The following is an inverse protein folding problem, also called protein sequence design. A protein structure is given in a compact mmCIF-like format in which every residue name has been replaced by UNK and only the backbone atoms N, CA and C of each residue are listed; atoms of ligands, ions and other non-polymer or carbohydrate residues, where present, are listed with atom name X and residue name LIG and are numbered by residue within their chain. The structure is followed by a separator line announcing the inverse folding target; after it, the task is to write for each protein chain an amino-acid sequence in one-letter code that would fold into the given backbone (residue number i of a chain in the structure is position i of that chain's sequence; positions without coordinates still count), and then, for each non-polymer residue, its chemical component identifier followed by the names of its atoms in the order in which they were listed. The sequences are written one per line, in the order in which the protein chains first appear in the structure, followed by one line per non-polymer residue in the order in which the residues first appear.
data_IF_559907046175
#
_entry.id   IF_559907046175
#
_cell.length_a   1.000
_cell.length_b   1.000
_cell.length_c   1.000
_cell.angle_alpha   90.00
_cell.angle_beta   90.00
_cell.angle_gamma   90.00
#
_symmetry.space_group_name_H-M   'P 1'
#
loop_
_entity.id
_entity.type
_entity.pdbx_description
1 polymer ?
#
# COMPACT_ATOMS: atom_id res chain seq x y z
N UNK A 1 -28.47 -15.49 -32.35
CA UNK A 1 -28.50 -16.11 -30.36
C UNK A 1 -28.68 -14.09 -30.36
N UNK A 2 -29.30 -13.64 -29.50
CA UNK A 2 -29.15 -12.41 -29.03
C UNK A 2 -28.90 -12.09 -27.78
N UNK A 3 -27.41 -11.75 -27.66
CA UNK A 3 -27.08 -11.28 -26.24
C UNK A 3 -27.71 -10.56 -25.06
N UNK A 4 -28.69 -11.15 -24.21
CA UNK A 4 -29.41 -10.63 -23.27
C UNK A 4 -28.44 -9.53 -22.59
N UNK A 5 -28.91 -8.34 -22.51
CA UNK A 5 -28.45 -6.78 -21.46
C UNK A 5 -28.74 -7.45 -20.10
N UNK A 6 -27.35 -7.09 -19.69
CA UNK A 6 -27.24 -7.25 -18.09
C UNK A 6 -28.16 -6.16 -17.36
N UNK A 7 -29.35 -6.56 -17.02
CA UNK A 7 -30.44 -5.38 -16.37
C UNK A 7 -29.57 -4.57 -15.32
N UNK A 8 -29.83 -3.25 -15.64
CA UNK A 8 -29.09 -2.57 -14.43
C UNK A 8 -30.08 -3.08 -13.22
N UNK A 9 -29.38 -3.45 -11.82
CA UNK A 9 -30.52 -4.39 -11.15
C UNK A 9 -30.07 -2.81 -9.52
N UNK A 10 -31.38 -1.91 -9.66
CA UNK A 10 -31.81 -1.31 -8.46
C UNK A 10 -30.88 -0.95 -7.55
N UNK A 11 -31.57 0.37 -6.81
CA UNK A 11 -30.93 0.85 -5.39
C UNK A 11 -31.22 0.35 -4.74
N UNK A 12 -30.26 -0.95 -4.39
CA UNK A 12 -30.76 -1.87 -2.71
C UNK A 12 -29.90 -1.22 -1.67
N UNK A 13 -30.44 -0.62 -1.09
CA UNK A 13 -30.37 -0.11 0.36
C UNK A 13 -29.21 -0.45 0.70
N UNK A 14 -28.47 0.03 1.64
CA UNK A 14 -26.95 -0.57 2.45
C UNK A 14 -27.44 -0.47 3.81
N UNK A 15 -28.10 -0.96 4.97
CA UNK A 15 -28.41 -0.30 6.11
C UNK A 15 -26.60 -0.57 6.97
N UNK A 16 -26.73 0.73 7.60
CA UNK A 16 -25.44 0.51 8.71
C UNK A 16 -25.71 -0.58 9.61
N UNK A 17 -24.85 -1.15 9.77
CA UNK A 17 -24.97 -2.47 11.52
C UNK A 17 -24.28 -1.84 12.33
N UNK A 18 -23.39 -1.74 11.85
CA UNK A 18 -22.28 -1.57 12.80
C UNK A 18 -21.27 -0.30 12.53
N UNK A 19 -20.39 0.09 13.47
CA UNK A 19 -19.01 1.04 12.67
C UNK A 19 -18.22 -0.28 11.94
N UNK A 20 -18.31 0.50 10.32
CA UNK A 20 -17.78 0.27 9.01
C UNK A 20 -18.06 -1.04 8.91
N UNK A 21 -19.34 -1.32 9.00
CA UNK A 21 -20.21 -2.94 8.98
C UNK A 21 -21.79 -2.45 7.72
N UNK A 22 -22.24 -2.98 6.87
CA UNK A 22 -23.28 -2.75 6.46
C UNK A 22 -23.52 -3.61 5.36
N UNK A 23 -25.53 -4.04 5.68
CA UNK A 23 -25.99 -5.01 5.53
C UNK A 23 -27.14 -4.33 4.35
N UNK A 24 -26.35 -5.54 3.43
CA UNK A 24 -26.87 -5.03 1.68
C UNK A 24 -28.64 -5.72 1.69
N UNK A 25 -29.38 -4.83 1.72
CA UNK A 25 -31.25 -5.70 2.13
C UNK A 25 -31.24 -6.54 0.75
N UNK A 26 -31.23 -6.47 -0.76
CA UNK A 26 -31.68 -7.47 -1.49
C UNK A 26 -30.58 -8.61 -1.07
N UNK A 27 -29.65 -8.79 -0.81
CA UNK A 27 -28.67 -10.13 -1.06
C UNK A 27 -28.56 -10.77 0.53
N UNK A 28 -28.71 -10.20 1.53
CA UNK A 28 -28.47 -10.28 2.96
C UNK A 28 -26.96 -10.11 3.62
N UNK A 29 -26.07 -9.69 2.28
CA UNK A 29 -24.94 -10.21 2.63
C UNK A 29 -24.12 -8.87 3.14
N UNK A 30 -23.53 -9.13 4.47
CA UNK A 30 -22.49 -8.01 4.74
C UNK A 30 -21.14 -7.33 3.75
N UNK A 31 -21.03 -5.95 3.74
CA UNK A 31 -20.15 -5.29 3.44
C UNK A 31 -19.33 -4.69 4.92
N UNK A 32 -17.83 -4.78 4.34
CA UNK A 32 -17.04 -3.56 5.17
C UNK A 32 -16.87 -1.95 3.83
N UNK A 33 -17.01 -1.30 4.90
CA UNK A 33 -16.81 0.09 4.51
C UNK A 33 -15.61 0.91 5.49
N UNK A 34 -14.07 1.16 5.13
CA UNK A 34 -12.88 0.97 5.24
C UNK A 34 -12.49 2.26 4.93
N UNK A 35 -11.26 3.15 5.14
CA UNK A 35 -10.61 3.86 4.50
C UNK A 35 -9.37 3.69 4.99
N UNK A 36 -8.47 3.18 3.85
CA UNK A 36 -6.74 3.54 4.06
C UNK A 36 -6.24 3.76 2.62
N UNK A 37 -4.83 4.31 3.03
CA UNK A 37 -4.10 5.20 1.67
C UNK A 37 -4.87 6.14 0.66
N UNK A 38 -5.53 6.76 1.74
CA UNK A 38 -6.42 8.26 1.19
C UNK A 38 -7.48 7.71 0.56
N UNK A 39 -7.95 6.53 0.28
CA UNK A 39 -9.24 5.97 -0.35
C UNK A 39 -10.14 5.08 0.33
N UNK A 40 -11.64 5.37 0.16
CA UNK A 40 -12.47 4.54 0.73
C UNK A 40 -12.49 3.17 0.04
N UNK A 41 -12.45 2.35 1.19
CA UNK A 41 -12.47 0.39 0.40
C UNK A 41 -13.72 0.18 0.66
N UNK A 42 -14.65 -0.02 -0.08
CA UNK A 42 -16.16 -1.25 0.24
C UNK A 42 -15.91 -2.48 -0.54
N UNK A 43 -16.08 -3.46 0.36
CA UNK A 43 -15.86 -4.53 0.17
C UNK A 43 -16.73 -5.68 0.72
N UNK A 44 -17.23 -6.56 -0.15
CA UNK A 44 -18.35 -7.55 0.34
C UNK A 44 -17.45 -8.73 1.19
N UNK A 45 -17.87 -8.86 2.65
CA UNK A 45 -17.47 -9.96 3.58
C UNK A 45 -17.85 -11.20 3.16
N UNK A 46 -18.59 -11.80 1.82
CA UNK A 46 -19.09 -12.89 1.67
C UNK A 46 -19.66 -13.80 3.02
N UNK A 47 -20.55 -13.09 3.61
CA UNK A 47 -21.36 -14.11 4.58
C UNK A 47 -22.55 -13.35 4.97
N UNK A 48 -23.70 -13.92 5.64
CA UNK A 48 -24.57 -13.67 6.08
C UNK A 48 -25.05 -13.76 7.62
N UNK A 49 -24.09 -13.98 8.25
CA UNK A 49 -24.23 -13.71 9.53
C UNK A 49 -23.32 -13.16 10.01
N UNK A 50 -23.73 -12.15 11.05
CA UNK A 50 -23.34 -11.17 11.70
C UNK A 50 -21.68 -11.49 12.45
N UNK A 51 -21.83 -12.56 13.18
CA UNK A 51 -20.42 -12.59 14.09
C UNK A 51 -19.44 -13.27 13.32
N UNK A 52 -19.88 -13.71 12.12
CA UNK A 52 -19.18 -14.16 10.82
C UNK A 52 -18.80 -12.95 9.96
N UNK A 53 -18.97 -11.75 10.28
CA UNK A 53 -18.61 -10.53 9.27
C UNK A 53 -17.95 -9.67 10.28
N UNK A 54 -18.49 -10.18 11.79
CA UNK A 54 -17.67 -8.95 13.08
C UNK A 54 -16.19 -9.25 12.56
N UNK A 55 -15.37 -10.82 12.50
CA UNK A 55 -14.26 -11.68 12.61
C UNK A 55 -13.88 -11.18 11.31
N UNK A 56 -14.54 -11.24 10.28
CA UNK A 56 -13.89 -10.78 8.91
C UNK A 56 -13.77 -9.33 8.61
N UNK A 57 -14.44 -8.73 9.33
CA UNK A 57 -14.10 -6.79 9.50
C UNK A 57 -13.08 -6.83 9.96
N UNK A 58 -12.42 -7.37 11.50
CA UNK A 58 -11.41 -7.49 12.12
C UNK A 58 -9.97 -7.07 10.87
N UNK A 59 -10.58 -8.97 10.76
CA UNK A 59 -9.26 -9.28 9.54
C UNK A 59 -9.17 -8.26 8.44
N UNK A 60 -9.63 -7.49 7.90
CA UNK A 60 -9.95 -6.95 6.88
C UNK A 60 -9.58 -5.69 7.04
N UNK A 61 -9.54 -4.87 8.31
CA UNK A 61 -9.01 -3.73 9.02
C UNK A 61 -7.47 -4.03 9.15
N UNK A 62 -7.01 -4.96 9.92
CA UNK A 62 -5.60 -5.05 10.14
C UNK A 62 -4.68 -5.05 8.91
N UNK A 63 -5.24 -6.01 8.28
CA UNK A 63 -4.84 -5.92 6.61
C UNK A 63 -4.59 -4.53 5.94
N UNK A 64 -5.79 -3.69 5.92
CA UNK A 64 -5.88 -2.27 5.31
C UNK A 64 -4.70 -1.45 6.39
N UNK A 65 -4.87 -1.77 7.75
CA UNK A 65 -4.10 -0.88 8.52
C UNK A 65 -2.10 -0.89 7.74
N UNK A 66 -2.19 -2.86 7.60
CA UNK A 66 -0.51 -2.59 7.58
C UNK A 66 -0.31 -2.28 6.22
N UNK A 67 -1.12 -1.84 5.33
CA UNK A 67 -0.25 -1.22 3.89
C UNK A 67 -0.32 -0.33 4.15
N UNK A 68 -1.38 0.86 4.69
CA UNK A 68 -1.17 2.44 5.26
C UNK A 68 0.53 2.39 6.35
N UNK A 69 1.00 1.33 6.79
CA UNK A 69 2.31 1.58 7.57
C UNK A 69 3.48 2.03 6.37
N UNK A 70 3.07 2.03 5.09
CA UNK A 70 4.46 2.52 4.64
C UNK A 70 4.30 3.94 4.67
N UNK A 71 3.31 4.78 5.14
CA UNK A 71 3.77 6.17 5.17
C UNK A 71 5.18 6.75 5.70
N UNK A 72 5.67 5.37 6.93
CA UNK A 72 6.75 5.68 7.80
C UNK A 72 8.02 5.58 7.04
N UNK A 73 7.84 4.72 6.22
CA UNK A 73 9.19 3.71 6.09
C UNK A 73 9.33 4.73 4.25
N UNK A 74 8.94 5.13 3.82
CA UNK A 74 9.08 5.75 2.53
C UNK A 74 9.96 6.76 2.25
N UNK A 75 10.25 7.61 3.05
CA UNK A 75 11.04 8.49 3.59
C UNK A 75 12.52 8.53 3.88
N UNK A 76 13.07 7.21 3.30
CA UNK A 76 14.13 6.93 3.48
C UNK A 76 15.04 7.74 2.20
N UNK A 77 16.04 8.66 2.40
CA UNK A 77 16.57 9.79 1.26
C UNK A 77 17.79 8.65 0.91
N UNK A 78 18.00 8.91 -0.77
CA UNK A 78 18.74 8.07 -1.57
C UNK A 78 20.35 8.31 -0.25
N UNK A 79 20.36 9.52 -0.45
CA UNK A 79 21.88 9.34 0.75
C UNK A 79 22.08 8.62 1.68
N UNK A 80 21.00 8.78 2.53
CA UNK A 80 20.85 7.76 3.78
C UNK A 80 21.13 6.56 3.46
N UNK A 81 20.25 5.74 2.71
CA UNK A 81 20.05 4.70 2.48
C UNK A 81 21.25 3.83 1.63
N UNK A 82 21.93 4.59 0.48
CA UNK A 82 23.08 4.81 0.32
C UNK A 82 24.66 4.67 1.25
N UNK A 83 24.70 5.37 2.26
CA UNK A 83 25.55 5.56 3.40
C UNK A 83 25.52 3.70 4.14
N UNK A 84 24.15 3.59 4.58
CA UNK A 84 23.83 2.24 5.20
C UNK A 84 24.07 0.93 4.52
N UNK A 85 24.34 1.14 3.07
CA UNK A 85 24.60 0.28 2.05
C UNK A 85 26.19 0.28 1.62
N UNK A 86 26.81 1.43 2.19
CA UNK A 86 28.21 1.50 2.53
C UNK A 86 29.04 1.29 3.94
N UNK A 87 28.35 0.92 4.08
CA UNK A 87 28.77 0.55 5.86
C UNK A 87 28.73 -0.79 6.17
N UNK A 88 27.40 -1.17 5.53
CA UNK A 88 27.27 -2.99 5.18
C UNK A 88 28.22 -3.23 4.65
N UNK A 89 28.34 -2.99 3.02
CA UNK A 89 29.59 -3.64 2.31
C UNK A 89 30.89 -3.35 2.69
N UNK A 90 31.55 -2.07 3.61
CA UNK A 90 32.51 -2.15 4.06
C UNK A 90 33.45 -3.36 4.74
N UNK A 91 33.10 -4.20 5.22
CA UNK A 91 34.05 -5.17 5.93
C UNK A 91 33.95 -6.32 4.91
N UNK A 92 33.23 -6.28 3.57
CA UNK A 92 33.88 -6.92 2.28
C UNK A 92 34.29 -6.41 1.29
N UNK A 93 35.20 -5.33 1.85
CA UNK A 93 35.48 -4.91 0.41
C UNK A 93 37.01 -4.20 0.66
N UNK A 94 38.17 -4.18 -0.45
CA UNK A 94 39.62 -3.87 -0.50
C UNK A 94 39.01 -1.57 -0.06
N UNK A 95 40.00 -1.44 0.05
CA UNK A 95 40.06 0.16 0.31
C UNK A 95 39.90 0.64 -0.49
N UNK A 96 40.96 0.63 -1.56
CA UNK A 96 40.37 0.76 -2.91
C UNK A 96 38.73 0.69 -3.67
N UNK A 97 38.53 -0.61 -3.74
CA UNK A 97 37.02 -0.90 -4.22
C UNK A 97 35.76 0.02 -2.71
N UNK A 98 36.02 0.38 -1.95
CA UNK A 98 35.01 1.31 -1.08
C UNK A 98 35.15 2.33 -1.65
N UNK A 99 36.38 2.82 -1.78
CA UNK A 99 36.48 4.67 -2.07
C UNK A 99 36.23 4.26 -3.50
N UNK A 100 36.13 3.62 -4.55
CA UNK A 100 35.52 3.76 -5.76
C UNK A 100 33.93 4.15 -5.57
N UNK A 101 33.55 3.27 -4.95
CA UNK A 101 32.29 3.19 -4.47
C UNK A 101 31.39 4.23 -4.04
N UNK A 102 32.18 4.82 -2.96
CA UNK A 102 32.06 6.03 -2.01
C UNK A 102 31.50 7.26 -2.85
N UNK A 103 32.92 7.08 -3.99
CA UNK A 103 33.03 8.49 -4.95
C UNK A 103 31.96 8.36 -6.06
N UNK A 104 31.24 7.31 -6.82
CA UNK A 104 30.50 6.97 -7.52
C UNK A 104 29.22 7.44 -6.46
N UNK A 105 28.81 7.34 -5.44
CA UNK A 105 27.79 7.39 -4.64
C UNK A 105 27.82 9.04 -4.69
N UNK A 106 28.57 10.01 -4.12
CA UNK A 106 28.73 11.20 -4.06
C UNK A 106 28.54 11.88 -5.42
N UNK A 107 28.87 10.79 -6.38
CA UNK A 107 28.22 11.87 -7.85
C UNK A 107 27.39 11.91 -8.01
N UNK A 108 26.19 10.66 -7.49
CA UNK A 108 24.91 10.27 -7.84
C UNK A 108 24.13 11.44 -6.76
N UNK A 109 24.68 11.86 -6.27
CA UNK A 109 24.52 12.80 -5.08
C UNK A 109 23.44 14.16 -5.82
N UNK A 110 24.15 14.32 -6.60
CA UNK A 110 23.68 15.78 -7.81
C UNK A 110 22.01 15.22 -8.33
N UNK A 111 21.63 14.59 -8.37
CA UNK A 111 21.25 13.81 -8.89
C UNK A 111 20.11 12.97 -8.19
N UNK A 112 20.38 12.20 -7.14
CA UNK A 112 19.11 11.84 -6.41
C UNK A 112 19.46 12.41 -4.76
N UNK A 113 20.10 13.06 -4.92
CA UNK A 113 19.96 13.80 -3.23
C UNK A 113 19.12 14.37 -2.76
N UNK A 114 18.13 14.66 -3.43
CA UNK A 114 16.81 15.31 -3.02
C UNK A 114 15.37 14.39 -2.70
N UNK A 115 15.70 13.30 -3.06
CA UNK A 115 14.51 12.02 -3.42
C UNK A 115 14.56 11.40 -2.77
N UNK A 116 13.83 10.35 -2.16
CA UNK A 116 13.36 9.44 -1.40
C UNK A 116 13.84 8.35 -2.32
N UNK A 117 14.62 6.98 -1.68
CA UNK A 117 14.72 5.63 -2.80
C UNK A 117 12.97 5.41 -3.78
N UNK A 118 12.30 5.61 -2.75
CA UNK A 118 11.12 5.51 -3.90
C UNK A 118 10.74 6.44 -4.54
N UNK A 119 10.78 7.39 -4.57
CA UNK A 119 10.56 8.64 -5.66
C UNK A 119 11.72 8.71 -6.97
N UNK A 120 12.64 7.58 -6.70
CA UNK A 120 13.74 7.34 -7.96
C UNK A 120 12.91 6.85 -8.87
N UNK A 121 12.55 7.47 -10.11
CA UNK A 121 12.31 6.88 -11.09
C UNK A 121 13.06 6.87 -12.66
N UNK A 122 12.75 6.34 -13.31
CA UNK A 122 13.63 5.96 -14.67
C UNK A 122 13.56 7.88 -15.56
N UNK A 123 12.51 8.64 -15.06
CA UNK A 123 12.57 10.36 -15.46
C UNK A 123 13.22 10.87 -14.66
N UNK A 124 14.36 10.57 -14.13
CA UNK A 124 15.74 11.71 -12.77
C UNK A 124 16.54 10.78 -13.60
N UNK A 125 17.02 10.35 -14.43
CA UNK A 125 18.60 9.87 -14.88
C UNK A 125 18.64 10.44 -15.98
N UNK A 126 18.20 11.22 -16.87
CA UNK A 126 18.62 12.17 -17.50
C UNK A 126 19.70 13.44 -17.26
#
# INVERSE_FOLDING_TARGET
MPKTKQADAGSGQFVKVAENLYRYQPSGGYYALLKGGGKQIRRSLKTRDRKLAERRLAGLREKVDRIDTNEGKTKVEFMEAAQLWLDCMRPHLTPSSFLRRQTSVKQLKRHFGGHSVRAITCTLCN
#
